data_IF_733654752505
#
_entry.id   IF_733654752505
#
_cell.length_a   1.000
_cell.length_b   1.000
_cell.length_c   1.000
_cell.angle_alpha   90.00
_cell.angle_beta   90.00
_cell.angle_gamma   90.00
#
_symmetry.space_group_name_H-M   'P 1'
#
loop_
_entity.id
_entity.type
_entity.pdbx_description
1 polymer ?
#
# COMPACT_ATOMS: atom_id res chain seq x y z
N UNK A 1 42.77 -35.53 -1.23
CA UNK A 1 42.16 -34.86 -2.22
C UNK A 1 41.57 -33.84 -1.45
N UNK A 2 42.07 -32.48 -1.52
CA UNK A 2 41.07 -31.28 -0.89
C UNK A 2 39.51 -31.07 -1.89
N UNK A 3 38.85 -30.78 -1.11
CA UNK A 3 37.46 -30.66 -0.80
C UNK A 3 37.18 -28.89 -1.54
N UNK A 4 37.35 -29.23 -2.72
CA UNK A 4 37.57 -27.50 -3.50
C UNK A 4 36.37 -27.17 -2.75
N UNK A 5 36.24 -25.86 -2.05
CA UNK A 5 35.33 -24.72 -1.51
C UNK A 5 34.94 -23.74 -2.87
N UNK A 6 33.94 -24.05 -3.15
CA UNK A 6 33.05 -23.13 -3.99
C UNK A 6 32.67 -21.73 -3.30
N UNK A 7 33.30 -21.12 -3.59
CA UNK A 7 33.18 -19.90 -3.43
C UNK A 7 31.59 -18.91 -3.86
N UNK A 8 30.70 -18.78 -2.79
CA UNK A 8 30.08 -18.05 -4.36
C UNK A 8 30.21 -16.72 -4.35
N UNK A 9 30.48 -16.94 -5.90
CA UNK A 9 30.75 -15.38 -6.73
C UNK A 9 29.75 -14.64 -6.78
N UNK A 10 30.52 -13.56 -5.64
CA UNK A 10 29.82 -12.24 -5.63
C UNK A 10 29.47 -11.72 -7.05
N UNK A 11 28.45 -11.67 -7.25
CA UNK A 11 27.82 -11.13 -8.46
C UNK A 11 27.49 -9.65 -7.85
N UNK A 12 28.16 -8.99 -7.71
CA UNK A 12 28.73 -7.21 -7.75
C UNK A 12 28.34 -6.37 -8.91
N UNK A 13 26.97 -7.27 -9.25
CA UNK A 13 26.41 -6.65 -11.15
C UNK A 13 25.87 -5.02 -10.41
N UNK A 14 27.16 -3.99 -9.96
CA UNK A 14 26.91 -3.14 -9.95
C UNK A 14 25.50 -2.28 -10.48
N UNK A 15 24.83 -2.42 -8.67
CA UNK A 15 23.57 -1.63 -8.99
C UNK A 15 23.39 -0.02 -9.64
N UNK A 16 23.71 0.05 -10.91
CA UNK A 16 23.64 1.64 -11.30
C UNK A 16 22.33 2.70 -10.65
N UNK A 17 23.59 3.29 -9.76
CA UNK A 17 22.54 4.52 -9.21
C UNK A 17 21.31 5.11 -10.47
N UNK A 18 21.60 4.81 -11.98
CA UNK A 18 20.52 5.06 -12.66
C UNK A 18 19.12 4.01 -11.86
N UNK A 19 18.86 3.27 -11.94
CA UNK A 19 17.84 2.27 -11.02
C UNK A 19 16.58 3.42 -10.45
N UNK A 20 17.38 4.56 -9.34
CA UNK A 20 15.89 5.19 -8.62
C UNK A 20 15.31 5.40 -9.56
N UNK A 21 13.93 5.42 -9.06
CA UNK A 21 12.96 6.57 -9.44
C UNK A 21 13.17 7.86 -9.39
N UNK A 22 13.31 8.77 -10.80
CA UNK A 22 13.31 10.08 -10.66
C UNK A 22 11.79 10.50 -9.78
N UNK A 23 11.97 11.92 -9.17
CA UNK A 23 11.04 12.28 -8.86
C UNK A 23 9.51 12.60 -9.80
N UNK A 24 9.62 13.16 -10.82
CA UNK A 24 8.43 13.49 -12.24
C UNK A 24 8.24 11.90 -11.54
N UNK A 25 8.81 10.69 -12.14
CA UNK A 25 7.87 9.27 -12.34
C UNK A 25 7.30 9.22 -10.63
N UNK A 26 7.89 9.31 -10.03
CA UNK A 26 6.98 9.20 -8.89
C UNK A 26 5.39 9.82 -8.10
N UNK A 27 5.81 11.52 -8.65
CA UNK A 27 4.30 12.26 -8.45
C UNK A 27 3.64 11.20 -9.80
N UNK A 28 3.71 11.21 -11.15
CA UNK A 28 3.13 10.03 -11.78
C UNK A 28 2.60 8.87 -11.35
N UNK A 29 2.56 8.82 -10.34
CA UNK A 29 1.69 7.44 -9.96
C UNK A 29 0.50 7.79 -9.17
N UNK A 30 0.23 8.59 -9.28
CA UNK A 30 -1.29 9.41 -8.62
C UNK A 30 -0.91 8.70 -7.21
N UNK A 31 -2.15 7.76 -6.29
CA UNK A 31 -2.39 7.19 -5.06
C UNK A 31 -2.06 6.19 -5.21
N UNK A 32 -0.87 6.26 -4.11
CA UNK A 32 0.00 4.96 -4.03
C UNK A 32 0.08 4.44 -2.43
N UNK A 33 0.17 3.57 -1.90
CA UNK A 33 0.52 2.57 -0.82
C UNK A 33 1.43 2.28 -0.66
N UNK A 34 1.77 3.51 0.69
CA UNK A 34 3.31 3.42 1.13
C UNK A 34 3.50 2.42 2.40
N UNK A 35 4.70 1.67 2.51
CA UNK A 35 5.30 0.89 3.36
C UNK A 35 6.47 1.86 3.53
N UNK A 36 6.58 2.36 5.42
CA UNK A 36 7.78 3.09 5.84
C UNK A 36 7.90 2.53 6.81
N UNK A 37 9.59 2.98 7.85
CA UNK A 37 10.02 2.66 8.77
C UNK A 37 9.74 4.07 9.46
N UNK A 38 8.69 3.96 10.56
CA UNK A 38 8.95 5.21 11.66
C UNK A 38 10.33 5.90 12.17
N UNK A 39 11.18 4.72 12.78
CA UNK A 39 12.50 4.77 13.09
C UNK A 39 13.26 5.39 12.32
N UNK A 40 13.15 5.67 10.34
CA UNK A 40 13.94 6.79 9.56
C UNK A 40 13.18 8.29 9.67
N UNK A 41 11.98 8.21 10.30
CA UNK A 41 11.64 9.38 10.61
C UNK A 41 9.41 9.13 9.75
N UNK A 42 9.40 10.35 8.78
CA UNK A 42 8.42 10.27 7.87
C UNK A 42 8.15 9.37 6.83
N UNK A 43 7.12 9.46 5.88
CA UNK A 43 7.00 8.85 5.16
C UNK A 43 7.66 8.72 3.49
N UNK A 44 8.73 9.78 3.86
CA UNK A 44 9.42 9.76 2.47
C UNK A 44 10.90 9.90 2.92
N UNK A 45 11.12 9.51 4.09
CA UNK A 45 12.34 9.57 4.57
C UNK A 45 13.41 8.21 4.05
N UNK A 46 12.54 7.29 4.23
CA UNK A 46 12.50 5.99 3.59
C UNK A 46 13.10 6.02 1.79
N UNK A 47 12.49 7.06 1.16
CA UNK A 47 12.75 7.25 -0.03
C UNK A 47 14.02 8.09 -0.24
N UNK A 48 14.26 8.91 1.03
CA UNK A 48 15.20 9.98 0.81
C UNK A 48 16.75 9.39 0.75
N UNK A 49 16.61 8.18 1.96
CA UNK A 49 18.05 7.17 2.06
C UNK A 49 18.02 5.90 1.03
N UNK A 50 17.06 5.96 0.12
CA UNK A 50 17.51 4.94 -0.85
C UNK A 50 18.23 5.04 -1.63
N UNK A 51 19.21 4.13 -2.19
CA UNK A 51 20.18 3.94 -3.03
C UNK A 51 19.82 3.66 -4.41
N UNK A 52 19.09 2.20 -3.96
CA UNK A 52 18.54 1.45 -5.20
C UNK A 52 16.88 1.08 -4.82
N UNK A 53 16.05 0.68 -6.12
CA UNK A 53 15.22 0.55 -5.89
C UNK A 53 14.67 -1.22 -7.25
N UNK A 54 13.96 -1.96 -6.99
CA UNK A 54 13.87 -3.32 -7.49
C UNK A 54 11.95 -2.97 -7.82
N UNK A 55 11.52 -4.00 -8.83
CA UNK A 55 10.32 -3.86 -9.02
C UNK A 55 9.60 -5.56 -8.62
N UNK A 56 9.04 -5.93 -7.67
CA UNK A 56 7.96 -7.68 -7.52
C UNK A 56 7.17 -7.22 -7.87
N UNK A 57 6.59 -8.43 -8.75
CA UNK A 57 5.35 -8.79 -8.42
C UNK A 57 5.28 -9.95 -8.11
N UNK A 58 4.10 -10.40 -7.27
CA UNK A 58 3.75 -11.51 -6.87
C UNK A 58 2.53 -12.09 -6.85
N UNK A 59 2.02 -13.21 -7.44
CA UNK A 59 0.86 -13.63 -7.27
C UNK A 59 0.41 -14.75 -5.99
N UNK A 60 -0.78 -14.11 -5.88
CA UNK A 60 -1.40 -15.06 -4.36
C UNK A 60 -2.91 -15.47 -5.19
N UNK A 61 -3.75 -15.70 -4.41
CA UNK A 61 -4.59 -16.74 -4.39
C UNK A 61 -5.78 -15.50 -4.92
N UNK A 62 -5.97 -13.90 -4.66
CA UNK A 62 -6.10 -13.46 -4.69
C UNK A 62 -6.02 -12.21 -6.06
N UNK A 63 -5.41 -12.57 -6.91
CA UNK A 63 -4.61 -11.70 -7.48
C UNK A 63 -3.13 -11.51 -7.98
N UNK A 64 -3.00 -10.61 -8.72
CA UNK A 64 -1.04 -10.12 -8.74
C UNK A 64 -1.04 -8.72 -8.33
N UNK A 65 0.13 -9.00 -7.19
CA UNK A 65 0.38 -8.01 -6.51
C UNK A 65 1.80 -7.49 -6.89
N UNK A 66 1.55 -5.73 -7.46
CA UNK A 66 2.83 -5.48 -7.92
C UNK A 66 3.46 -4.36 -6.67
N UNK A 67 4.57 -3.99 -6.21
CA UNK A 67 5.39 -3.26 -5.46
C UNK A 67 6.59 -2.83 -6.23
N UNK A 68 6.83 -2.23 -5.68
CA UNK A 68 8.65 -1.22 -5.51
C UNK A 68 9.05 -1.07 -4.50
N UNK A 69 10.31 -1.61 -4.35
CA UNK A 69 11.25 -1.64 -3.16
C UNK A 69 12.19 -0.87 -3.19
N UNK A 70 12.26 -0.18 -2.41
CA UNK A 70 13.76 0.74 -2.10
C UNK A 70 14.39 0.30 -0.89
N UNK A 71 16.24 0.43 -1.23
CA UNK A 71 17.05 -0.19 -0.75
C UNK A 71 17.94 1.35 0.09
N UNK A 72 18.36 0.88 1.25
CA UNK A 72 19.28 1.98 1.42
C UNK A 72 21.15 1.41 1.02
N UNK A 73 21.90 1.98 1.84
CA UNK A 73 23.28 1.74 1.08
C UNK A 73 24.10 0.53 1.65
N UNK A 74 23.34 0.15 2.89
CA UNK A 74 23.60 -1.03 3.58
C UNK A 74 22.56 -2.37 3.20
N UNK A 75 21.93 -2.29 1.86
CA UNK A 75 20.72 -3.28 0.73
C UNK A 75 19.84 -3.32 1.80
N UNK A 76 19.34 -2.84 3.05
CA UNK A 76 18.47 -2.62 3.62
C UNK A 76 16.86 -2.43 2.63
N UNK A 77 15.66 -2.73 2.87
CA UNK A 77 14.92 -2.36 2.45
C UNK A 77 14.69 -1.38 3.85
N UNK A 78 14.35 0.11 3.06
CA UNK A 78 13.74 1.30 3.87
C UNK A 78 12.77 1.99 3.53
N UNK A 79 11.94 1.45 2.07
CA UNK A 79 10.37 1.96 1.98
C UNK A 79 10.07 1.20 0.50
N UNK A 80 8.61 1.06 0.91
CA UNK A 80 7.77 0.10 -0.49
C UNK A 80 6.63 1.29 -0.88
N UNK A 81 6.51 1.01 -2.24
CA UNK A 81 5.48 1.42 -2.85
C UNK A 81 4.41 0.21 -3.43
N UNK A 82 3.51 0.00 -3.15
CA UNK A 82 2.19 -0.87 -3.49
C UNK A 82 1.05 -0.09 -4.72
N UNK A 83 1.09 -1.05 -5.88
CA UNK A 83 -0.22 -0.57 -6.47
C UNK A 83 -1.25 -0.91 -5.74
N UNK A 84 -2.35 0.35 -6.26
CA UNK A 84 -3.75 0.32 -5.43
C UNK A 84 -4.36 0.68 -6.76
N UNK A 85 -5.64 0.25 -6.61
CA UNK A 85 -6.71 0.83 -7.59
C UNK A 85 -6.98 2.02 -8.11
N UNK A 86 -6.51 2.85 -7.12
CA UNK A 86 -6.46 4.17 -7.08
C UNK A 86 -5.51 5.45 -7.51
N UNK A 87 -4.62 4.04 -8.33
CA UNK A 87 -3.02 4.47 -8.70
C UNK A 87 -2.64 4.72 -10.18
N UNK A 88 -2.56 5.50 -10.99
CA UNK A 88 -2.40 5.82 -12.15
C UNK A 88 -1.29 4.24 -12.85
N UNK A 89 -2.50 3.70 -13.24
CA UNK A 89 -1.81 2.27 -13.87
C UNK A 89 -0.71 2.45 -14.82
N UNK A 90 -0.84 3.05 -15.76
CA UNK A 90 0.07 3.23 -16.69
C UNK A 90 1.43 3.97 -16.50
N UNK A 91 1.27 5.07 -15.43
CA UNK A 91 2.66 5.61 -14.95
C UNK A 91 3.14 4.59 -14.12
N UNK A 92 2.41 3.65 -13.56
CA UNK A 92 2.76 2.61 -12.54
C UNK A 92 3.97 1.58 -13.49
N UNK A 93 3.20 0.91 -14.23
CA UNK A 93 3.59 0.20 -15.31
C UNK A 93 4.89 0.66 -16.24
N UNK A 94 4.93 1.77 -16.87
CA UNK A 94 5.86 2.22 -16.91
C UNK A 94 7.08 3.03 -16.00
N UNK A 95 6.67 2.55 -14.84
CA UNK A 95 8.48 2.84 -14.39
C UNK A 95 8.41 1.48 -13.56
N UNK A 96 7.53 0.61 -13.12
CA UNK A 96 8.08 -0.89 -13.36
C UNK A 96 9.09 -1.97 -14.25
N UNK A 97 8.27 -1.26 -15.49
CA UNK A 97 8.91 -1.52 -16.89
C UNK A 97 10.90 -1.36 -16.89
N UNK A 98 11.13 -0.34 -16.17
CA UNK A 98 11.96 0.36 -16.03
C UNK A 98 13.13 0.03 -14.76
N UNK A 99 12.35 -0.83 -13.64
CA UNK A 99 13.10 -1.30 -12.49
C UNK A 99 13.45 -2.83 -12.66
N UNK A 100 14.92 -3.06 -12.36
CA UNK A 100 15.29 -4.22 -12.24
C UNK A 100 14.25 -5.02 -11.32
N UNK A 101 13.99 -6.31 -11.74
CA UNK A 101 12.84 -7.14 -10.90
C UNK A 101 14.19 -7.48 -9.22
N UNK A 102 13.11 -7.80 -8.64
CA UNK A 102 13.72 -8.14 -7.51
C UNK A 102 14.32 -9.69 -7.52
N UNK A 103 15.09 -10.01 -6.86
CA UNK A 103 15.72 -11.06 -7.30
C UNK A 103 14.71 -12.16 -6.22
N UNK A 104 14.79 -13.29 -7.38
CA UNK A 104 13.66 -14.45 -6.43
C UNK A 104 14.29 -15.44 -5.52
N UNK A 105 15.39 -15.04 -5.15
CA UNK A 105 16.52 -15.99 -3.59
C UNK A 105 15.72 -15.54 -2.23
N UNK A 106 15.12 -14.19 -2.41
CA UNK A 106 13.89 -13.73 -1.50
C UNK A 106 12.61 -14.41 -1.74
N UNK A 107 12.41 -15.65 -2.16
CA UNK A 107 11.02 -15.49 -2.10
C UNK A 107 10.76 -17.80 -2.55
N UNK A 108 12.20 -17.88 -2.02
CA UNK A 108 12.24 -19.72 -2.17
C UNK A 108 12.14 -20.11 -0.43
N UNK A 109 11.87 -18.46 0.15
CA UNK A 109 11.93 -19.18 2.22
C UNK A 109 10.75 -19.72 2.34
N UNK A 110 10.69 -20.71 3.37
CA UNK A 110 9.30 -21.60 3.33
C UNK A 110 8.33 -21.11 4.13
N UNK A 111 7.08 -21.26 4.46
CA UNK A 111 6.35 -20.73 5.26
C UNK A 111 6.89 -20.06 6.69
N UNK A 112 7.58 -21.20 7.25
CA UNK A 112 8.67 -20.44 8.74
C UNK A 112 9.26 -19.74 8.59
N UNK A 113 10.27 -19.22 7.22
CA UNK A 113 11.05 -17.92 7.34
C UNK A 113 10.19 -17.33 7.10
N UNK A 114 9.21 -16.68 6.18
CA UNK A 114 8.24 -16.07 6.08
C UNK A 114 7.95 -15.67 7.62
N UNK A 115 7.18 -16.51 8.04
CA UNK A 115 6.56 -16.36 9.73
C UNK A 115 7.76 -15.31 10.95
N UNK A 116 8.87 -16.39 10.75
CA UNK A 116 10.07 -16.08 11.56
C UNK A 116 10.49 -14.78 11.27
N UNK A 117 10.40 -13.94 10.00
CA UNK A 117 10.69 -12.53 9.38
C UNK A 117 9.92 -11.89 10.17
N UNK A 118 8.75 -12.35 9.73
CA UNK A 118 7.17 -11.31 10.60
C UNK A 118 7.50 -11.38 11.85
N UNK A 119 7.92 -12.27 12.59
CA UNK A 119 8.31 -12.68 14.09
C UNK A 119 9.51 -11.71 14.09
N UNK A 120 10.90 -11.65 13.80
CA UNK A 120 11.69 -11.43 14.23
C UNK A 120 11.70 -9.08 13.97
N UNK A 121 11.01 -9.28 12.33
CA UNK A 121 10.68 -7.63 12.40
C UNK A 121 9.72 -7.20 13.84
N UNK A 122 8.77 -7.85 13.97
CA UNK A 122 8.40 -7.43 15.23
C UNK A 122 8.98 -7.39 16.57
N UNK A 123 10.00 -8.27 16.51
CA UNK A 123 10.74 -8.57 18.09
C UNK A 123 11.97 -7.15 17.69
N UNK A 124 12.26 -6.98 16.54
CA UNK A 124 13.28 -5.92 16.62
C UNK A 124 12.53 -4.62 16.65
N UNK A 125 11.62 -4.71 17.01
CA UNK A 125 11.05 -3.05 16.73
C UNK A 125 10.77 -1.97 15.35
N UNK A 126 11.40 -2.98 14.59
CA UNK A 126 10.91 -2.28 13.05
C UNK A 126 9.66 -2.45 13.04
N UNK A 127 8.82 -1.52 13.28
CA UNK A 127 7.53 -1.29 13.18
C UNK A 127 6.81 -0.53 11.72
N UNK A 128 7.04 -1.50 10.93
CA UNK A 128 6.52 -0.45 9.22
C UNK A 128 5.24 -0.27 9.72
N UNK A 129 4.50 1.02 9.13
CA UNK A 129 3.47 1.62 8.78
C UNK A 129 2.97 1.43 7.75
N UNK A 130 1.71 1.87 7.84
CA UNK A 130 0.70 1.62 6.29
C UNK A 130 0.02 2.92 6.00
N UNK A 131 0.60 3.62 4.80
CA UNK A 131 -0.37 4.96 4.54
C UNK A 131 -0.65 5.18 3.40
N UNK A 132 -1.79 5.43 2.96
CA UNK A 132 -2.13 5.72 1.54
C UNK A 132 -1.31 7.38 1.57
N UNK A 133 -0.53 7.56 -0.13
CA UNK A 133 -0.01 8.63 -0.50
C UNK A 133 0.07 9.48 -1.92
N UNK A 134 -0.84 10.44 -1.79
CA UNK A 134 0.10 11.10 -2.66
C UNK A 134 1.21 11.50 -3.36
N UNK A 135 1.90 11.69 -4.07
CA UNK A 135 3.25 12.04 -4.21
C UNK A 135 3.42 13.06 -5.26
N UNK A 136 4.00 14.49 -4.90
CA UNK A 136 4.19 15.31 -5.32
C UNK A 136 5.01 15.91 -5.86
N UNK A 137 5.31 16.28 -6.88
CA UNK A 137 6.69 16.80 -7.17
C UNK A 137 6.48 18.74 -6.81
N UNK A 138 7.60 19.39 -6.23
CA UNK A 138 7.52 21.07 -6.04
C UNK A 138 9.00 21.54 -6.41
N UNK A 139 8.85 22.38 -6.32
CA UNK A 139 9.74 23.61 -7.36
C UNK A 139 11.06 24.05 -6.25
N UNK A 140 10.63 23.15 -4.85
CA UNK A 140 11.93 23.39 -4.24
C UNK A 140 12.57 22.10 -4.08
N UNK A 141 14.00 22.81 -4.40
CA UNK A 141 15.36 22.17 -4.84
C UNK A 141 15.86 20.90 -3.57
N UNK A 142 15.02 21.80 -2.24
CA UNK A 142 15.95 20.84 -0.98
C UNK A 142 15.03 19.81 -0.67
N UNK A 143 13.42 19.29 -0.89
CA UNK A 143 12.73 18.76 -0.70
C UNK A 143 11.84 18.45 -1.86
N UNK A 144 12.10 17.58 -3.31
CA UNK A 144 11.73 18.32 -4.78
C UNK A 144 10.43 17.11 -4.64
N UNK A 145 10.53 16.44 -3.53
CA UNK A 145 9.35 15.07 -3.53
C UNK A 145 7.83 15.68 -2.08
N UNK A 146 6.75 16.17 -2.22
CA UNK A 146 6.25 16.08 -1.37
C UNK A 146 5.42 14.68 -1.30
N UNK A 147 4.95 14.19 0.40
CA UNK A 147 3.42 13.21 0.29
C UNK A 147 2.68 13.70 1.07
N UNK A 148 1.44 13.63 0.77
CA UNK A 148 0.30 13.50 1.07
C UNK A 148 -0.37 12.82 1.58
N UNK A 149 -1.53 12.29 2.76
CA UNK A 149 -2.47 11.50 3.05
C UNK A 149 -3.49 11.63 2.18
N UNK A 150 -3.82 10.25 1.70
CA UNK A 150 -4.37 10.51 0.40
C UNK A 150 -5.84 9.89 0.96
N UNK A 151 -7.03 10.09 0.82
CA UNK A 151 -8.14 9.01 0.76
C UNK A 151 -7.95 8.05 -0.24
N UNK A 152 -8.53 6.85 -0.61
CA UNK A 152 -8.71 5.19 -1.15
C UNK A 152 -9.89 4.75 -1.76
N UNK A 153 -10.46 4.75 -2.33
CA UNK A 153 -11.43 3.66 -2.64
C UNK A 153 -11.89 3.02 -1.85
N UNK A 154 -13.13 2.50 -1.91
CA UNK A 154 -13.38 1.05 -1.05
C UNK A 154 -12.77 -0.18 -0.91
N UNK A 155 -12.60 -0.16 -2.19
CA UNK A 155 -11.28 -1.50 -2.68
C UNK A 155 -9.88 -1.50 -2.42
N UNK A 156 -9.58 0.05 -2.79
CA UNK A 156 -7.65 0.29 -2.46
C UNK A 156 -8.20 0.39 -0.63
N UNK A 157 -8.99 0.39 0.03
CA UNK A 157 -8.78 0.10 1.33
C UNK A 157 -8.70 -1.36 2.02
N UNK A 158 -9.69 -1.99 0.76
CA UNK A 158 -9.85 -3.53 1.38
C UNK A 158 -8.28 -4.13 1.03
N UNK A 159 -7.83 -3.39 -0.08
CA UNK A 159 -6.39 -3.86 -0.67
C UNK A 159 -5.23 -3.55 0.40
N UNK A 160 -5.43 -2.30 1.23
CA UNK A 160 -4.72 -1.55 1.99
C UNK A 160 -4.84 -2.59 3.37
N UNK A 161 -6.05 -3.23 3.76
CA UNK A 161 -6.28 -4.07 5.28
C UNK A 161 -5.76 -5.44 4.77
N UNK A 162 -5.97 -5.89 3.80
CA UNK A 162 -5.45 -7.40 3.57
C UNK A 162 -3.39 -7.23 3.71
N UNK A 163 -3.15 -6.13 2.69
CA UNK A 163 -1.37 -5.91 3.05
C UNK A 163 -1.05 -6.22 3.98
N UNK A 164 -2.16 -4.93 4.97
CA UNK A 164 -1.42 -4.48 6.61
C UNK A 164 -1.63 -6.09 7.42
N UNK A 165 -2.71 -6.73 7.26
CA UNK A 165 -2.70 -7.95 7.79
C UNK A 165 -1.65 -9.18 7.35
N UNK A 166 -1.36 -8.93 6.17
CA UNK A 166 -0.42 -9.66 5.72
C UNK A 166 1.35 -9.47 6.75
N UNK A 167 1.57 -8.09 6.44
CA UNK A 167 2.81 -7.68 6.94
C UNK A 167 2.66 -7.70 8.46
N UNK A 168 1.52 -7.52 8.84
CA UNK A 168 1.60 -7.71 10.40
C UNK A 168 1.29 -6.23 10.76
N UNK A 169 0.97 -5.29 10.40
CA UNK A 169 1.36 -3.99 10.47
C UNK A 169 -0.24 -3.31 10.89
N UNK A 170 -0.54 -2.95 12.26
CA UNK A 170 -1.32 -2.12 12.87
C UNK A 170 -1.86 -0.63 11.54
N UNK A 171 -2.11 -0.88 10.80
CA UNK A 171 -3.05 0.55 9.64
C UNK A 171 -3.83 0.47 9.30
N UNK A 172 -4.97 1.95 9.03
CA UNK A 172 -5.99 1.78 8.41
C UNK A 172 -6.41 2.99 7.44
N UNK A 173 -6.08 2.48 6.05
CA UNK A 173 -6.10 4.17 5.54
C UNK A 173 -7.46 4.37 5.99
N UNK A 174 -7.77 5.98 5.44
CA UNK A 174 -8.78 6.82 5.33
C UNK A 174 -9.54 6.47 3.96
N UNK A 175 -10.92 5.15 3.66
CA UNK A 175 -11.28 5.40 2.54
C UNK A 175 -12.43 6.73 2.31
N UNK A 176 -12.07 6.75 0.95
CA UNK A 176 -13.19 7.89 0.34
C UNK A 176 -14.73 7.14 0.50
N UNK A 177 -15.74 7.80 0.87
CA UNK A 177 -17.02 7.41 0.69
C UNK A 177 -17.47 7.62 -0.45
N UNK A 178 -17.35 6.51 -1.53
CA UNK A 178 -17.54 6.80 -2.75
C UNK A 178 -19.25 7.08 -3.38
N UNK A 179 -19.53 8.28 -3.93
CA UNK A 179 -20.84 8.68 -3.35
C UNK A 179 -21.92 7.76 -3.95
N UNK A 180 -21.83 6.47 -4.55
CA UNK A 180 -21.87 5.36 -4.67
C UNK A 180 -22.70 4.51 -3.67
N UNK A 181 -21.50 4.61 -2.51
CA UNK A 181 -21.41 3.79 -1.08
C UNK A 181 -22.94 4.44 -0.36
N UNK A 182 -22.03 5.91 -0.65
CA UNK A 182 -22.60 6.66 0.23
C UNK A 182 -24.41 7.00 -0.12
N UNK A 183 -24.77 6.69 -1.22
CA UNK A 183 -25.99 6.85 -1.82
C UNK A 183 -26.95 5.05 -1.97
N UNK A 184 -26.00 4.20 -1.65
CA UNK A 184 -26.39 2.75 -0.96
C UNK A 184 -26.71 3.19 0.14
N UNK A 185 -25.92 3.24 1.34
CA UNK A 185 -26.00 3.42 2.46
C UNK A 185 -27.19 4.43 3.04
N UNK A 186 -26.89 5.16 2.18
CA UNK A 186 -28.31 6.62 2.69
C UNK A 186 -29.66 5.92 2.17
N UNK A 187 -29.68 5.19 1.00
CA UNK A 187 -30.99 4.50 0.72
C UNK A 187 -31.36 2.85 1.49
N UNK A 188 -30.09 2.23 1.86
CA UNK A 188 -30.60 1.64 3.40
C UNK A 188 -31.56 1.83 3.98
N UNK A 189 -30.63 2.92 4.86
CA UNK A 189 -31.24 4.05 6.18
C UNK A 189 -32.63 4.21 5.77
N UNK A 190 -32.77 5.10 4.54
CA UNK A 190 -34.53 5.24 4.08
C UNK A 190 -35.40 3.84 4.03
N UNK A 191 -34.81 2.82 3.70
CA UNK A 191 -35.60 1.56 3.71
C UNK A 191 -35.95 1.28 5.29
N UNK A 192 -35.09 1.68 6.38
CA UNK A 192 -34.94 0.86 7.63
C UNK A 192 -35.93 1.94 8.32
N UNK A 193 -35.99 2.67 7.73
CA UNK A 193 -37.01 4.36 8.65
C UNK A 193 -38.13 4.06 7.77
N UNK A 194 -38.28 3.36 6.62
CA UNK A 194 -39.88 3.36 6.21
C UNK A 194 -40.38 2.14 6.48
N UNK A 195 -39.47 0.93 6.94
CA UNK A 195 -40.37 -0.44 7.58
C UNK A 195 -40.79 0.13 9.11
N UNK A 196 -40.71 0.95 9.66
CA UNK A 196 -41.24 1.68 10.84
C UNK A 196 -42.20 2.38 11.03
N UNK A 197 -43.58 1.68 10.01
CA UNK A 197 -44.94 2.40 10.18
C UNK A 197 -45.60 1.33 10.68
N UNK A 198 -46.37 1.48 11.93
CA UNK A 198 -47.32 1.04 12.83
C UNK A 198 -48.81 0.74 12.01
N UNK A 199 -49.03 -0.31 11.22
CA UNK A 199 -50.67 -0.01 10.71
C UNK A 199 -51.08 -0.94 11.96
N UNK A 200 -51.89 0.00 12.34
CA UNK A 200 -53.02 0.26 13.07
C UNK A 200 -54.09 0.83 12.35
N UNK A 201 -54.87 0.61 11.59
CA UNK A 201 -56.08 1.43 11.03
C UNK A 201 -56.97 0.65 12.19
N UNK A 202 -57.78 1.89 11.93
CA UNK A 202 -59.48 1.63 12.22
C UNK A 202 -59.63 2.04 13.47
N UNK A 203 -60.55 2.83 13.56
CA UNK A 203 -61.61 3.00 14.07
C UNK A 203 -62.36 4.29 14.05
N UNK A 204 -63.39 4.32 12.89
CA UNK A 204 -64.25 5.65 12.85
C UNK A 204 -65.13 5.88 14.34
N UNK A 205 -65.56 7.38 14.52
CA UNK A 205 -66.72 7.66 14.75
C UNK A 205 -66.98 9.28 14.70
N UNK A 206 -68.05 9.38 13.66
CA UNK A 206 -68.74 10.55 13.74
C UNK A 206 -68.99 11.22 15.00
N UNK A 207 -68.86 13.12 15.87
CA UNK A 207 -70.10 13.50 15.96
C UNK A 207 -69.72 14.57 15.31
N UNK A 208 -70.78 14.93 14.45
CA UNK A 208 -71.47 16.32 14.31
C UNK A 208 -71.98 17.35 15.89
N UNK A 209 -71.75 18.30 15.16
CA UNK A 209 -72.53 19.39 16.24
C UNK A 209 -73.77 19.64 17.03
N UNK A 210 -73.63 20.24 18.65
CA UNK A 210 -75.14 20.96 18.60
C UNK A 210 -73.73 22.09 19.28
#
# INVERSE_FOLDING_TARGET
>A
MPIARSQPLSSGAGASRAALPRVPQLSALGTVLCLYRPALGNELDGWQHAVDAAASRQVDSDGVRESIWFFDADGQCCWRLYLLPDSDFLSWDRLVSRLPPLPTETHGLGVGERLWRRLAGRLRGESWRLSALRLQSTANRQQPLVASLATVSALGAEVAARLAREEGIDGRVAADDCCCARAAASRAAQATSRGTDPTEMTTSLLRLRR
#
